data_IF_769042573510
#
_entry.id   IF_769042573510
#
_cell.length_a   1.000
_cell.length_b   1.000
_cell.length_c   1.000
_cell.angle_alpha   90.00
_cell.angle_beta   90.00
_cell.angle_gamma   90.00
#
_symmetry.space_group_name_H-M   'P 1'
#
loop_
_entity.id
_entity.type
_entity.pdbx_description
1 polymer ?
#
# COMPACT_ATOMS: atom_id res chain seq x y z
N UNK A 1 11.34 -1.22 -21.11
CA UNK A 1 11.08 0.20 -20.97
C UNK A 1 10.13 -0.53 -19.28
N UNK A 2 10.93 0.20 -18.33
CA UNK A 2 10.79 -0.01 -16.97
C UNK A 2 9.51 1.03 -17.38
N UNK A 3 8.05 0.04 -16.87
CA UNK A 3 6.75 0.43 -16.72
C UNK A 3 6.64 1.23 -15.44
N UNK A 4 6.15 2.37 -15.78
CA UNK A 4 6.25 3.38 -14.30
C UNK A 4 4.86 2.75 -13.49
N UNK A 5 5.64 3.17 -12.26
CA UNK A 5 4.66 2.55 -11.45
C UNK A 5 3.42 3.46 -11.30
N UNK A 6 2.01 2.48 -10.99
CA UNK A 6 1.13 3.50 -11.00
C UNK A 6 0.77 4.48 -10.63
N UNK A 7 0.01 5.64 -10.54
CA UNK A 7 -0.02 6.43 -9.56
C UNK A 7 -1.52 5.86 -8.71
N UNK A 8 -1.35 6.27 -7.60
CA UNK A 8 -2.62 5.83 -7.20
C UNK A 8 -2.84 7.15 -6.08
N UNK A 9 -3.96 7.59 -5.91
CA UNK A 9 -4.40 8.82 -5.69
C UNK A 9 -4.45 8.20 -3.51
N UNK A 10 -4.06 9.73 -2.74
CA UNK A 10 -4.28 9.63 -2.11
C UNK A 10 -5.76 9.43 -1.00
N UNK A 11 -5.71 8.32 -0.17
CA UNK A 11 -7.27 8.27 0.53
C UNK A 11 -7.87 7.18 -0.09
N UNK A 12 -7.03 6.47 -0.88
CA UNK A 12 -7.40 5.53 -2.31
C UNK A 12 -7.52 4.46 -1.13
N UNK A 13 -8.53 3.50 -1.00
CA UNK A 13 -8.30 2.22 0.01
C UNK A 13 -7.91 0.93 -0.56
N UNK A 14 -6.81 0.29 -0.62
CA UNK A 14 -6.24 -0.57 -1.26
C UNK A 14 -6.77 -2.04 -0.42
N UNK A 15 -7.07 -2.75 -0.46
CA UNK A 15 -7.35 -4.60 -0.16
C UNK A 15 -6.58 -5.30 -0.90
N UNK A 16 -5.62 -5.65 0.06
CA UNK A 16 -4.49 -6.49 -0.48
C UNK A 16 -4.42 -7.97 -0.25
N UNK A 17 -4.48 -8.84 -1.19
CA UNK A 17 -4.60 -10.45 -0.66
C UNK A 17 -2.96 -11.09 -0.20
N UNK A 18 -2.88 -11.99 0.06
CA UNK A 18 -1.73 -12.83 0.93
C UNK A 18 -0.28 -12.38 -0.58
N UNK A 19 -0.96 -12.74 -1.79
CA UNK A 19 0.02 -12.54 -2.46
C UNK A 19 0.16 -10.80 -3.02
N UNK A 20 -0.42 -10.06 -2.95
CA UNK A 20 -0.24 -8.80 -3.21
C UNK A 20 0.61 -7.89 -2.66
N UNK A 21 1.27 -8.37 -1.44
CA UNK A 21 2.12 -7.56 -0.45
C UNK A 21 3.27 -8.87 -0.08
N UNK A 22 4.24 -8.71 0.15
CA UNK A 22 5.25 -9.09 0.77
C UNK A 22 5.89 -8.51 1.72
N UNK A 23 5.76 -7.36 2.60
CA UNK A 23 6.49 -6.98 4.03
C UNK A 23 5.81 -5.85 4.30
N UNK A 24 5.33 -5.06 5.59
CA UNK A 24 5.00 -4.62 6.53
C UNK A 24 4.89 -4.14 7.84
N UNK A 25 5.43 -2.99 8.67
CA UNK A 25 5.35 -3.26 10.06
C UNK A 25 4.28 -3.43 10.94
N UNK A 26 4.81 -4.46 11.20
CA UNK A 26 3.56 -4.60 12.24
C UNK A 26 2.34 -5.73 11.51
N UNK A 27 2.76 -6.22 10.45
CA UNK A 27 1.81 -6.92 9.66
C UNK A 27 2.33 -8.33 9.85
N UNK A 28 0.98 -9.44 9.73
CA UNK A 28 1.17 -11.14 9.60
C UNK A 28 1.51 -11.08 8.05
N UNK A 29 2.78 -11.68 7.54
CA UNK A 29 2.68 -12.22 6.13
C UNK A 29 2.10 -13.23 6.39
N UNK A 30 1.31 -12.94 4.54
CA UNK A 30 0.27 -14.18 4.31
C UNK A 30 -1.22 -14.10 4.75
N UNK A 31 -1.52 -12.67 5.79
CA UNK A 31 -2.93 -12.26 6.32
C UNK A 31 -3.71 -11.62 4.88
N UNK A 32 -4.61 -11.26 4.80
CA UNK A 32 -5.23 -9.94 3.66
C UNK A 32 -5.06 -8.78 4.64
N UNK A 33 -4.95 -7.59 4.03
CA UNK A 33 -4.78 -6.14 4.99
C UNK A 33 -5.35 -5.09 3.85
N UNK A 34 -6.01 -4.35 4.61
CA UNK A 34 -6.39 -2.78 4.36
C UNK A 34 -5.37 -1.25 4.54
N UNK A 35 -5.21 -0.85 3.21
CA UNK A 35 -4.79 0.31 3.72
C UNK A 35 -5.15 1.40 2.61
N UNK A 36 -5.23 2.51 3.81
CA UNK A 36 -5.57 3.98 3.09
C UNK A 36 -4.68 4.63 2.71
N UNK A 37 -4.30 4.97 1.79
CA UNK A 37 -3.23 5.01 1.04
C UNK A 37 -2.77 7.06 1.46
N UNK A 38 -1.88 7.05 1.50
CA UNK A 38 -1.15 8.32 2.09
C UNK A 38 0.21 8.77 0.73
N UNK A 39 0.63 7.81 0.34
CA UNK A 39 1.89 8.60 -0.65
C UNK A 39 2.14 6.97 -1.19
N UNK A 40 2.56 6.65 -2.63
CA UNK A 40 3.50 5.57 -3.09
C UNK A 40 4.51 6.02 -3.57
N UNK A 41 6.13 5.45 -3.10
CA UNK A 41 7.16 5.62 -2.96
C UNK A 41 7.89 4.38 -3.96
N UNK A 42 8.07 5.34 -5.18
CA UNK A 42 9.45 4.40 -5.87
C UNK A 42 10.67 4.16 -5.46
N UNK A 43 11.20 3.29 -5.15
CA UNK A 43 12.61 3.20 -4.98
C UNK A 43 13.32 2.70 -6.11
N UNK A 44 14.59 4.02 -6.21
CA UNK A 44 15.46 3.28 -7.49
C UNK A 44 16.54 2.03 -7.51
N UNK A 45 16.30 1.50 -7.91
CA UNK A 45 16.54 -0.05 -7.81
C UNK A 45 16.62 -1.53 -7.56
N UNK A 46 14.76 -1.59 -6.59
CA UNK A 46 14.27 -2.69 -6.20
C UNK A 46 12.92 -3.16 -7.66
N UNK A 47 13.29 -4.31 -8.09
CA UNK A 47 12.67 -5.29 -9.08
C UNK A 47 11.27 -3.90 -9.18
N UNK A 48 11.30 -4.04 -10.76
CA UNK A 48 10.07 -3.36 -11.62
C UNK A 48 8.57 -3.94 -10.73
N UNK A 49 8.18 -4.93 -9.91
CA UNK A 49 7.55 -5.68 -9.83
C UNK A 49 6.79 -5.55 -8.61
N UNK A 50 7.43 -4.33 -7.86
CA UNK A 50 7.36 -3.94 -6.51
C UNK A 50 7.68 -3.24 -5.87
N UNK A 51 6.95 -2.16 -5.33
CA UNK A 51 6.81 -0.55 -4.69
C UNK A 51 6.53 -0.65 -3.35
N UNK A 52 6.69 0.70 -2.92
CA UNK A 52 6.11 1.03 -1.14
C UNK A 52 5.32 1.66 -1.16
N UNK A 53 3.96 1.24 -0.44
CA UNK A 53 2.60 1.89 0.25
C UNK A 53 2.87 2.76 1.32
N UNK A 54 2.99 3.54 1.48
CA UNK A 54 2.87 4.01 3.28
C UNK A 54 1.33 4.55 3.15
N UNK A 55 0.59 4.22 4.52
CA UNK A 55 -0.87 4.90 4.64
C UNK A 55 -1.34 4.70 6.08
N UNK A 56 -2.60 4.08 6.14
CA UNK A 56 -2.85 3.97 7.41
C UNK A 56 -3.87 2.80 7.43
N UNK A 57 -4.56 1.97 8.23
CA UNK A 57 -5.35 1.24 8.65
C UNK A 57 -6.97 1.85 8.31
N UNK A 58 -7.51 1.47 7.89
CA UNK A 58 -9.33 2.29 7.84
C UNK A 58 -9.52 1.70 9.27
N UNK A 59 -8.91 1.21 10.18
CA UNK A 59 -9.28 1.22 11.80
C UNK A 59 -8.43 2.33 12.41
N UNK A 60 -7.33 2.73 11.86
CA UNK A 60 -6.09 3.76 12.30
C UNK A 60 -7.33 5.12 13.09
N UNK A 61 -8.24 4.90 14.57
CA UNK A 61 -9.02 5.73 14.77
C UNK A 61 -8.67 5.46 16.40
N UNK A 62 -7.34 6.06 16.79
CA UNK A 62 -6.78 5.46 17.84
C UNK A 62 -7.73 6.73 19.19
N UNK A 63 -8.61 6.31 19.62
CA UNK A 63 -9.30 7.44 20.77
C UNK A 63 -8.36 8.52 21.64
N UNK A 64 -7.43 8.28 21.82
CA UNK A 64 -6.52 8.60 22.54
C UNK A 64 -5.50 8.72 22.57
N UNK A 65 -4.89 9.02 20.86
CA UNK A 65 -3.60 9.58 20.10
C UNK A 65 -3.80 10.13 19.25
N UNK A 66 -3.58 11.07 18.94
CA UNK A 66 -3.55 12.01 18.05
C UNK A 66 -2.76 11.15 16.28
N UNK A 67 -4.09 11.41 15.47
CA UNK A 67 -3.85 10.39 14.36
C UNK A 67 -2.84 10.67 13.54
N UNK A 68 -1.61 10.26 13.85
CA UNK A 68 -0.22 10.27 12.58
C UNK A 68 -0.26 9.49 11.78
N UNK A 69 -0.93 9.95 10.85
CA UNK A 69 -0.67 9.06 9.16
C UNK A 69 0.61 9.69 8.42
N UNK A 70 1.57 8.94 7.96
CA UNK A 70 1.17 7.24 7.79
C UNK A 70 1.53 6.51 9.02
N UNK A 71 0.52 5.53 9.27
CA UNK A 71 0.79 4.63 10.49
C UNK A 71 1.17 3.29 10.21
N UNK A 72 1.13 3.36 8.47
CA UNK A 72 1.38 1.84 7.95
C UNK A 72 2.73 2.25 6.94
N UNK A 73 3.18 1.44 6.30
CA UNK A 73 4.35 0.89 5.50
C UNK A 73 4.49 -0.43 4.70
N UNK A 74 3.87 -0.38 3.79
CA UNK A 74 4.13 -1.80 3.00
C UNK A 74 4.23 -1.96 1.68
N UNK A 75 5.26 -3.05 1.47
CA UNK A 75 5.59 -3.72 0.58
C UNK A 75 4.43 -4.19 -0.25
N UNK A 76 4.23 -3.58 -1.69
CA UNK A 76 2.81 -4.19 -2.45
C UNK A 76 3.32 -4.50 -3.94
N UNK A 77 2.54 -5.48 -4.37
CA UNK A 77 2.96 -5.64 -5.84
C UNK A 77 2.69 -4.68 -7.21
N UNK A 78 3.50 -4.36 -8.02
CA UNK A 78 2.97 -3.23 -9.09
C UNK A 78 1.66 -3.74 -9.56
N UNK A 79 1.22 -5.11 -10.06
CA UNK A 79 0.37 -5.68 -10.23
C UNK A 79 -0.78 -5.35 -9.61
N UNK A 80 -0.88 -5.42 -8.29
CA UNK A 80 -2.19 -5.35 -7.56
C UNK A 80 -2.50 -3.71 -7.47
N UNK A 81 -1.73 -2.73 -7.88
CA UNK A 81 -2.34 -1.36 -7.85
C UNK A 81 -3.08 -1.22 -9.10
N UNK A 82 -2.56 -1.56 -10.30
CA UNK A 82 -2.84 -1.69 -11.57
C UNK A 82 -4.18 -2.67 -12.06
N UNK A 83 -4.86 -3.33 -11.38
CA UNK A 83 -5.71 -4.26 -11.04
C UNK A 83 -7.00 -3.23 -10.95
N UNK A 84 -6.70 -2.13 -10.27
CA UNK A 84 -7.56 -1.19 -9.54
C UNK A 84 -7.94 0.31 -10.44
N UNK A 85 -7.41 0.64 -11.38
CA UNK A 85 -7.56 1.65 -12.38
C UNK A 85 -8.82 1.48 -12.83
N UNK A 86 -9.19 -0.02 -13.36
CA UNK A 86 -10.42 -0.33 -13.99
C UNK A 86 -11.88 -0.27 -13.52
N UNK A 87 -11.78 -0.15 -12.22
CA UNK A 87 -13.00 -0.41 -11.49
C UNK A 87 -13.81 1.04 -11.03
N UNK A 88 -12.96 2.21 -11.05
CA UNK A 88 -13.77 3.41 -10.85
C UNK A 88 -14.99 3.91 -11.59
#
# INVERSE_FOLDING_TARGET
>A
MAQSVPEVAAGTLLRLDPGDWSYGRDLTPGTPIAVTVTSVRDLPNRAEEWVWVLGHRPECAYPHVERHPPCMEVRVAVAALRGRERAS
#
